data_IF_317867222736
#
_entry.id   IF_317867222736
#
_cell.length_a   1.000
_cell.length_b   1.000
_cell.length_c   1.000
_cell.angle_alpha   90.00
_cell.angle_beta   90.00
_cell.angle_gamma   90.00
#
_symmetry.space_group_name_H-M   'P 1'
#
loop_
_entity.id
_entity.type
_entity.pdbx_description
1 polymer ?
#
# COMPACT_ATOMS: atom_id res chain seq x y z
N UNK A 1 -0.22 -1.56 53.73
CA UNK A 1 0.46 -2.27 52.73
C UNK A 1 0.01 -3.08 51.41
N UNK A 2 -1.55 -3.47 51.66
CA UNK A 2 -2.28 -4.58 51.25
C UNK A 2 -2.74 -3.85 49.78
N UNK A 3 -3.91 -2.39 50.35
CA UNK A 3 -4.22 -1.23 49.46
C UNK A 3 -3.34 -0.52 47.94
N UNK A 4 -2.08 -0.52 48.93
CA UNK A 4 -1.35 0.02 47.88
C UNK A 4 -0.83 -1.05 46.49
N UNK A 5 -0.93 -2.00 47.16
CA UNK A 5 -0.81 -3.05 46.06
C UNK A 5 -1.69 -3.32 44.79
N UNK A 6 -3.12 -3.03 45.39
CA UNK A 6 -4.18 -3.13 44.57
C UNK A 6 -4.30 -2.09 43.73
N UNK A 7 -3.80 -0.59 43.84
CA UNK A 7 -3.74 0.04 43.16
C UNK A 7 -3.44 0.24 42.26
N UNK A 8 -1.67 -0.31 42.77
CA UNK A 8 -0.55 -0.24 41.89
C UNK A 8 -0.81 -1.72 40.58
N UNK A 9 -1.56 -2.45 40.66
CA UNK A 9 -2.06 -3.59 39.88
C UNK A 9 -2.87 -3.31 38.79
N UNK A 10 -4.23 -2.22 39.57
CA UNK A 10 -5.05 -1.46 38.56
C UNK A 10 -4.56 -0.91 37.26
N UNK A 11 -3.95 0.26 38.20
CA UNK A 11 -3.31 0.94 37.08
C UNK A 11 -2.29 0.70 36.20
N UNK A 12 -1.48 -0.19 36.13
CA UNK A 12 -0.67 -0.81 35.63
C UNK A 12 -1.25 -1.80 34.09
N UNK A 13 -2.15 -2.28 34.88
CA UNK A 13 -3.23 -2.88 34.24
C UNK A 13 -4.16 -1.87 32.86
N UNK A 14 -4.67 -1.44 33.41
CA UNK A 14 -5.08 -0.22 32.57
C UNK A 14 -4.26 0.80 31.97
N UNK A 15 -2.96 0.83 32.00
CA UNK A 15 -2.11 1.66 31.25
C UNK A 15 -1.64 0.30 30.13
N UNK A 16 -1.23 -0.97 30.45
CA UNK A 16 -1.17 -1.91 29.53
C UNK A 16 -1.91 -1.79 28.67
N UNK A 17 -3.39 -1.87 28.88
CA UNK A 17 -4.64 -1.80 27.95
C UNK A 17 -4.29 -0.65 26.82
N UNK A 18 -4.51 0.84 27.84
CA UNK A 18 -4.37 1.57 26.60
C UNK A 18 -2.95 1.64 25.82
N UNK A 19 -1.98 1.19 26.17
CA UNK A 19 -0.64 0.93 25.16
C UNK A 19 -1.16 -0.26 24.05
N UNK A 20 -2.05 -1.24 24.45
CA UNK A 20 -2.00 -1.89 23.93
C UNK A 20 -3.11 -1.55 22.41
N UNK A 21 -4.01 -0.55 23.42
CA UNK A 21 -5.36 -0.02 22.18
C UNK A 21 -4.61 0.74 21.01
N UNK A 22 -3.22 2.03 21.95
CA UNK A 22 -2.80 2.67 21.05
C UNK A 22 -1.94 2.05 19.88
N UNK A 23 -1.25 0.63 20.56
CA UNK A 23 -0.40 -0.25 19.28
C UNK A 23 -1.12 -0.85 18.07
N UNK A 24 -2.44 -1.00 18.02
CA UNK A 24 -3.44 -1.49 17.39
C UNK A 24 -3.99 -0.62 16.18
N UNK A 25 -4.10 0.74 16.38
CA UNK A 25 -4.62 1.60 15.13
C UNK A 25 -3.31 2.56 14.93
N UNK A 26 -2.00 2.16 14.72
CA UNK A 26 -1.13 3.00 13.96
C UNK A 26 -1.17 2.09 12.56
N UNK A 27 -0.83 2.72 11.28
CA UNK A 27 -1.00 1.89 10.35
C UNK A 27 0.21 1.49 10.68
N UNK A 28 0.73 0.08 10.07
CA UNK A 28 1.74 -0.32 9.90
C UNK A 28 2.76 -0.37 8.83
N UNK A 29 3.64 0.18 9.04
CA UNK A 29 4.97 0.05 7.82
C UNK A 29 4.97 -1.60 7.28
N UNK A 30 5.20 -1.30 5.60
CA UNK A 30 5.60 -2.78 5.25
C UNK A 30 7.21 -2.52 5.63
N UNK A 31 7.64 -3.84 5.99
CA UNK A 31 9.15 -4.02 5.74
C UNK A 31 9.63 -2.76 4.27
N UNK A 32 10.60 -2.40 4.37
CA UNK A 32 11.08 -1.35 2.85
C UNK A 32 11.65 -2.73 1.98
N UNK A 33 11.31 -2.78 0.79
CA UNK A 33 11.43 -3.79 -0.58
C UNK A 33 13.16 -3.27 -0.89
N UNK A 34 13.48 -1.88 -0.57
CA UNK A 34 14.51 -1.35 -1.11
C UNK A 34 15.00 -0.61 -0.09
N UNK A 35 16.66 0.34 0.45
CA UNK A 35 16.96 0.84 1.20
C UNK A 35 16.50 2.13 0.54
N UNK A 36 16.21 2.65 0.28
CA UNK A 36 15.41 4.11 0.15
C UNK A 36 14.31 4.66 0.22
N UNK A 37 14.05 5.84 -0.31
CA UNK A 37 12.78 6.35 -1.00
C UNK A 37 12.32 6.17 -2.21
N UNK A 38 11.88 5.69 -2.91
CA UNK A 38 11.20 5.61 -4.35
C UNK A 38 10.46 6.47 -4.41
N UNK A 39 10.79 7.38 -5.74
CA UNK A 39 10.46 8.77 -6.99
C UNK A 39 9.88 8.48 -7.56
N UNK A 40 8.70 8.09 -8.29
CA UNK A 40 8.13 7.76 -9.83
C UNK A 40 7.64 9.04 -10.06
N UNK A 41 8.27 8.94 -11.01
CA UNK A 41 8.31 10.49 -11.85
C UNK A 41 7.83 10.39 -13.22
N UNK A 42 7.93 9.39 -13.79
CA UNK A 42 7.76 9.14 -15.42
C UNK A 42 7.43 7.60 -15.32
N UNK A 43 6.51 7.98 -16.40
CA UNK A 43 5.49 6.18 -16.67
C UNK A 43 6.52 6.06 -18.14
N UNK A 44 6.95 4.92 -18.31
CA UNK A 44 7.54 4.30 -19.20
C UNK A 44 6.32 2.91 -20.30
N UNK A 45 6.01 3.84 -21.30
CA UNK A 45 4.88 2.35 -22.31
C UNK A 45 5.50 1.68 -23.06
N UNK A 46 6.30 0.40 -22.33
CA UNK A 46 7.32 -0.22 -23.39
C UNK A 46 6.84 -1.17 -24.28
N UNK A 47 6.89 -1.35 -25.74
CA UNK A 47 6.95 -2.50 -26.61
C UNK A 47 8.25 -2.72 -26.95
N UNK A 48 8.44 -4.24 -26.09
CA UNK A 48 9.68 -4.96 -26.19
C UNK A 48 9.43 -5.70 -27.98
N UNK A 49 8.91 -6.22 -28.00
CA UNK A 49 8.39 -6.58 -30.10
C UNK A 49 8.93 -5.30 -30.58
N UNK A 50 8.48 -4.56 -31.00
CA UNK A 50 8.28 -3.51 -31.76
C UNK A 50 9.85 -2.33 -31.65
N UNK A 51 10.22 -2.57 -30.65
CA UNK A 51 11.52 -1.89 -29.69
C UNK A 51 10.54 -0.93 -29.72
N UNK A 52 9.83 0.07 -29.48
CA UNK A 52 8.96 1.03 -29.25
C UNK A 52 9.03 1.45 -27.54
N UNK A 53 8.69 2.61 -27.25
CA UNK A 53 8.64 3.33 -26.13
C UNK A 53 8.08 4.68 -26.15
N UNK A 54 6.88 4.61 -25.42
CA UNK A 54 6.09 6.12 -24.93
C UNK A 54 6.52 6.57 -23.60
N UNK A 55 6.70 7.84 -23.57
CA UNK A 55 7.06 8.66 -22.12
C UNK A 55 6.02 9.42 -21.55
N UNK A 56 5.98 8.81 -20.71
CA UNK A 56 4.99 10.05 -20.42
C UNK A 56 5.78 10.46 -19.03
N UNK A 57 4.92 11.89 -18.29
CA UNK A 57 5.06 12.42 -16.89
C UNK A 57 3.81 12.06 -15.85
N UNK A 58 4.33 11.39 -14.24
CA UNK A 58 3.43 11.17 -13.52
C UNK A 58 2.89 12.10 -13.14
N UNK A 59 1.81 13.08 -13.13
CA UNK A 59 1.07 14.19 -12.07
C UNK A 59 1.14 13.42 -10.41
N UNK A 60 1.11 12.07 -10.50
CA UNK A 60 0.71 11.57 -9.02
C UNK A 60 1.87 10.58 -8.75
N UNK A 61 2.37 11.01 -7.41
CA UNK A 61 3.94 10.44 -7.30
C UNK A 61 4.14 9.49 -5.68
N UNK A 62 2.35 9.71 -5.20
CA UNK A 62 2.43 8.62 -3.97
C UNK A 62 2.50 6.77 -4.60
N UNK A 63 3.03 6.35 -3.79
CA UNK A 63 2.84 4.89 -3.65
C UNK A 63 1.43 4.45 -2.95
N UNK A 64 1.06 3.60 -4.48
CA UNK A 64 -0.38 3.69 -3.87
C UNK A 64 -0.35 2.20 -2.99
N UNK A 65 0.99 1.18 -3.04
CA UNK A 65 0.67 0.08 -2.01
C UNK A 65 1.66 -0.11 -0.78
N UNK A 66 1.60 1.12 -0.14
CA UNK A 66 2.23 2.13 1.18
C UNK A 66 0.41 2.37 1.87
N UNK A 67 0.72 1.75 2.88
CA UNK A 67 -0.54 2.36 4.10
C UNK A 67 -0.24 3.78 3.91
N UNK A 68 -0.74 4.35 4.00
CA UNK A 68 -0.77 5.72 4.35
C UNK A 68 -0.77 6.31 6.00
N UNK A 69 0.05 7.20 6.54
CA UNK A 69 0.16 7.38 7.67
C UNK A 69 -0.98 8.19 8.64
N UNK A 70 -1.62 8.60 7.37
CA UNK A 70 -3.35 9.08 7.80
C UNK A 70 -4.23 8.13 8.10
N UNK A 71 -4.19 7.23 7.61
CA UNK A 71 -5.11 5.60 7.50
C UNK A 71 -5.68 5.38 8.57
N UNK A 72 -6.61 4.99 8.87
CA UNK A 72 -7.96 4.64 9.66
C UNK A 72 -7.96 2.94 9.86
N UNK A 73 -7.46 2.64 11.09
CA UNK A 73 -7.69 1.02 10.85
C UNK A 73 -9.24 0.74 10.92
N UNK A 74 -9.94 -0.36 9.99
CA UNK A 74 -11.24 -0.09 10.24
C UNK A 74 -11.44 -1.67 10.98
N UNK A 75 -10.66 -2.88 10.52
CA UNK A 75 -11.29 -4.03 11.38
C UNK A 75 -10.00 -5.13 10.88
N UNK A 76 -9.77 -6.49 11.56
CA UNK A 76 -9.02 -7.40 11.02
C UNK A 76 -9.97 -8.97 11.10
N UNK A 77 -9.64 -8.99 9.90
CA UNK A 77 -10.50 -10.12 9.56
C UNK A 77 -9.57 -11.65 9.25
N UNK A 78 -10.24 -12.57 9.42
CA UNK A 78 -9.65 -13.91 9.08
C UNK A 78 -10.06 -14.45 7.60
N UNK A 79 -9.10 -14.34 6.68
CA UNK A 79 -9.20 -15.54 5.51
C UNK A 79 -9.58 -16.43 5.43
N UNK A 80 -10.90 -17.07 5.42
CA UNK A 80 -10.43 -18.85 5.51
C UNK A 80 -11.21 -18.65 6.46
N UNK A 81 -11.13 -20.13 7.11
CA UNK A 81 -12.01 -20.86 8.00
C UNK A 81 -11.03 -21.06 9.31
N UNK A 82 -11.90 -19.86 10.42
CA UNK A 82 -11.30 -20.34 11.85
C UNK A 82 -10.97 -21.93 12.51
N UNK A 83 -11.89 -22.77 11.83
CA UNK A 83 -11.81 -23.97 12.18
C UNK A 83 -10.58 -24.92 11.74
N UNK A 84 -10.02 -24.80 10.46
CA UNK A 84 -8.92 -25.47 9.96
C UNK A 84 -7.27 -24.00 10.44
N UNK A 85 -6.54 -24.87 10.78
CA UNK A 85 -5.00 -24.07 11.48
C UNK A 85 -4.33 -24.11 10.01
N UNK A 86 -3.87 -23.10 10.20
CA UNK A 86 -2.21 -23.27 8.84
C UNK A 86 -3.09 -22.87 7.69
N UNK A 87 -4.19 -22.42 7.34
CA UNK A 87 -5.05 -22.51 6.13
C UNK A 87 -5.36 -21.04 5.87
N UNK A 88 -5.64 -20.51 7.14
CA UNK A 88 -6.23 -18.57 6.74
C UNK A 88 -5.31 -17.89 6.98
N UNK A 89 -5.65 -16.78 6.51
CA UNK A 89 -4.58 -15.35 6.68
C UNK A 89 -5.32 -14.41 7.58
N UNK A 90 -4.54 -14.42 8.61
CA UNK A 90 -5.29 -12.87 9.24
C UNK A 90 -4.98 -11.48 8.54
N UNK A 91 -5.62 -10.81 8.82
CA UNK A 91 -5.38 -9.28 7.84
C UNK A 91 -6.24 -8.37 8.29
N UNK A 92 -5.06 -7.29 8.33
CA UNK A 92 -5.98 -5.43 8.54
C UNK A 92 -6.08 -4.84 7.69
N UNK A 93 -7.35 -4.15 7.84
CA UNK A 93 -8.25 -3.67 6.98
C UNK A 93 -8.34 -2.20 6.98
N UNK A 94 -8.00 -1.32 6.38
CA UNK A 94 -6.85 0.35 6.15
C UNK A 94 -7.97 0.90 5.32
N UNK A 95 -8.98 2.18 6.07
CA UNK A 95 -9.28 2.84 5.23
C UNK A 95 -8.96 4.69 4.99
N UNK A 96 -8.81 5.01 3.89
CA UNK A 96 -8.98 6.21 3.83
C UNK A 96 -8.71 6.94 2.84
N UNK A 97 -8.73 8.48 2.55
CA UNK A 97 -8.88 9.55 1.23
C UNK A 97 -7.69 9.76 0.69
N UNK A 98 -7.91 9.82 -0.37
CA UNK A 98 -6.57 10.78 -1.57
C UNK A 98 -7.23 11.49 -2.02
N UNK A 99 -7.30 12.90 -1.43
CA UNK A 99 -7.51 14.05 -1.65
C UNK A 99 -6.82 14.61 -2.74
N UNK A 100 -6.34 14.30 -3.27
CA UNK A 100 -5.44 14.85 -4.74
C UNK A 100 -6.18 14.38 -5.79
N UNK A 101 -6.92 13.32 -5.79
CA UNK A 101 -7.40 12.19 -6.27
C UNK A 101 -9.07 11.58 -6.91
N UNK A 102 -9.62 12.82 -5.62
CA UNK A 102 -10.90 12.67 -5.16
C UNK A 102 -11.40 11.42 -5.01
N UNK A 103 -10.50 10.65 -4.18
CA UNK A 103 -10.80 8.86 -4.28
C UNK A 103 -10.68 8.46 -2.90
N UNK A 104 -11.50 7.29 -2.44
CA UNK A 104 -11.44 6.50 -1.14
C UNK A 104 -10.75 5.75 -1.48
N UNK A 105 -10.28 4.76 -0.11
CA UNK A 105 -9.09 3.90 -0.61
C UNK A 105 -9.64 3.06 0.53
N UNK A 106 -9.93 1.41 0.46
CA UNK A 106 -9.83 0.26 1.41
C UNK A 106 -8.73 -0.51 0.68
N UNK A 107 -7.57 -0.96 1.89
CA UNK A 107 -6.34 -1.61 1.66
C UNK A 107 -6.47 -2.45 2.70
N UNK A 108 -5.74 -3.68 2.29
CA UNK A 108 -5.42 -4.49 3.32
C UNK A 108 -3.91 -5.55 3.15
N UNK A 109 -4.23 -5.28 4.81
CA UNK A 109 -2.50 -5.93 4.70
C UNK A 109 -2.31 -7.07 5.67
N UNK A 110 -1.42 -8.08 5.45
CA UNK A 110 -0.88 -9.05 6.52
C UNK A 110 -1.19 -8.20 8.19
N UNK A 111 -1.99 -9.55 8.67
CA UNK A 111 -1.75 -8.98 10.68
C UNK A 111 0.02 -8.98 10.85
N UNK A 112 0.40 -9.62 10.26
CA UNK A 112 2.15 -9.89 10.72
C UNK A 112 2.73 -9.24 9.63
N UNK A 113 3.44 -8.92 9.66
CA UNK A 113 4.86 -7.91 8.62
C UNK A 113 3.94 -7.44 7.70
N UNK A 114 3.37 -6.79 7.87
CA UNK A 114 2.44 -5.51 6.92
C UNK A 114 2.56 -5.62 5.34
N UNK A 115 2.25 -6.71 4.73
CA UNK A 115 2.46 -7.15 3.31
C UNK A 115 1.07 -6.92 2.72
N UNK A 116 0.83 -6.19 1.88
CA UNK A 116 -0.08 -5.85 1.18
C UNK A 116 -0.93 -7.02 0.49
N UNK A 117 -2.35 -7.50 0.71
CA UNK A 117 -2.86 -8.72 0.22
C UNK A 117 -4.16 -8.38 -0.91
N UNK A 118 -4.64 -6.52 -0.81
CA UNK A 118 -5.67 -6.02 -1.72
C UNK A 118 -5.73 -4.56 -1.30
N UNK A 119 -5.93 -4.00 -2.43
CA UNK A 119 -6.15 -2.76 -2.67
C UNK A 119 -7.10 -2.20 -3.37
N UNK A 120 -8.58 -1.59 -2.78
CA UNK A 120 -9.49 -1.47 -3.64
C UNK A 120 -9.29 0.38 -3.62
N UNK A 121 -9.36 0.78 -4.55
CA UNK A 121 -9.31 2.31 -4.82
C UNK A 121 -11.14 2.90 -5.59
N UNK A 122 -11.68 3.99 -5.05
CA UNK A 122 -12.61 4.14 -5.61
C UNK A 122 -13.09 5.41 -6.02
N UNK A 123 -12.47 5.65 -7.51
CA UNK A 123 -12.83 7.44 -7.77
C UNK A 123 -14.31 7.47 -8.17
N UNK A 124 -14.47 8.99 -8.60
CA UNK A 124 -15.50 9.49 -8.80
C UNK A 124 -16.50 8.58 -10.32
N UNK A 125 -15.46 8.38 -10.96
CA UNK A 125 -16.14 7.41 -11.85
C UNK A 125 -15.85 6.09 -12.50
N UNK A 126 -14.46 5.83 -12.37
CA UNK A 126 -13.41 4.35 -11.45
C UNK A 126 -13.38 3.72 -10.73
N UNK A 127 -13.01 2.67 -10.57
CA UNK A 127 -12.81 1.70 -9.62
C UNK A 127 -11.82 0.80 -10.40
N UNK A 128 -10.20 0.79 -8.73
CA UNK A 128 -9.77 0.18 -9.47
C UNK A 128 -9.09 -0.78 -8.28
N UNK A 129 -8.94 -2.42 -8.95
CA UNK A 129 -9.10 -3.45 -7.76
C UNK A 129 -7.40 -4.12 -7.88
N UNK A 130 -6.77 -4.11 -6.98
CA UNK A 130 -6.17 -4.79 -6.63
C UNK A 130 -5.99 -5.95 -6.00
N UNK A 131 -5.03 -6.91 -6.83
CA UNK A 131 -4.75 -8.77 -5.44
C UNK A 131 -3.40 -8.56 -5.81
N UNK A 132 -3.08 -8.99 -4.53
CA UNK A 132 -1.18 -8.95 -4.12
C UNK A 132 -1.25 -10.84 -4.24
N UNK A 133 -0.34 -11.01 -5.02
CA UNK A 133 0.08 -13.09 -4.18
C UNK A 133 1.47 -12.99 -5.00
N UNK A 134 1.75 -13.84 -4.14
CA UNK A 134 3.32 -14.00 -4.48
C UNK A 134 4.45 -12.76 -3.50
N UNK A 135 4.11 -12.37 -3.04
CA UNK A 135 5.00 -11.06 -2.46
C UNK A 135 5.94 -10.81 -1.96
N UNK A 136 7.22 -10.98 -2.60
CA UNK A 136 8.58 -10.93 -1.99
C UNK A 136 8.66 -9.67 -1.78
N UNK A 137 9.75 -9.20 -0.37
CA UNK A 137 10.53 -8.43 0.58
C UNK A 137 11.55 -7.64 -0.37
N UNK A 138 11.86 -8.20 -1.52
CA UNK A 138 13.25 -8.09 -1.72
C UNK A 138 13.96 -7.81 -3.23
N UNK A 139 14.01 -7.39 -4.13
CA UNK A 139 14.46 -7.33 -5.29
C UNK A 139 15.47 -7.64 -6.08
N UNK A 140 15.44 -8.97 -6.36
CA UNK A 140 16.37 -9.76 -6.79
C UNK A 140 17.55 -8.84 -8.13
N UNK A 141 17.00 -8.26 -9.06
CA UNK A 141 17.98 -7.78 -9.68
C UNK A 141 17.38 -6.23 -9.92
N UNK A 142 18.29 -5.44 -9.69
CA UNK A 142 17.86 -3.78 -9.97
C UNK A 142 17.65 -3.26 -11.11
N UNK A 143 18.01 -4.18 -12.25
CA UNK A 143 18.30 -3.64 -13.57
C UNK A 143 17.16 -3.71 -14.12
N UNK A 144 16.09 -4.15 -13.36
CA UNK A 144 14.27 -4.04 -13.85
C UNK A 144 13.79 -2.85 -13.89
N UNK A 145 14.44 -1.63 -12.90
CA UNK A 145 14.04 -0.43 -12.98
C UNK A 145 14.66 0.58 -14.41
N UNK A 146 15.95 0.22 -14.76
CA UNK A 146 16.21 0.49 -15.60
C UNK A 146 15.57 0.51 -17.33
N UNK A 147 15.28 1.55 -18.12
CA UNK A 147 14.82 1.50 -19.37
C UNK A 147 15.40 0.96 -20.18
N UNK A 148 14.61 0.31 -21.15
CA UNK A 148 15.56 -0.50 -22.04
C UNK A 148 16.25 0.72 -23.20
N UNK A 149 17.40 0.44 -23.59
CA UNK A 149 18.21 1.93 -25.04
C UNK A 149 17.14 2.29 -25.75
N UNK A 150 16.50 1.91 -25.97
CA UNK A 150 15.26 2.11 -27.06
C UNK A 150 14.52 3.21 -26.77
N UNK A 151 14.49 3.53 -25.56
CA UNK A 151 13.73 4.34 -24.95
C UNK A 151 14.40 5.76 -24.14
N UNK A 152 16.05 5.18 -24.87
CA UNK A 152 16.70 6.69 -24.34
C UNK A 152 16.51 7.76 -25.74
N UNK A 153 16.26 9.38 -25.32
CA UNK A 153 15.53 10.29 -25.70
C UNK A 153 14.59 10.31 -26.44
N UNK A 154 13.48 9.72 -26.00
CA UNK A 154 12.14 9.62 -26.46
C UNK A 154 11.91 10.96 -25.83
N UNK A 155 10.84 11.36 -26.50
CA UNK A 155 9.85 12.74 -26.12
C UNK A 155 9.14 12.60 -25.57
N UNK A 156 8.85 13.66 -24.56
CA UNK A 156 7.55 13.27 -23.22
C UNK A 156 6.95 13.29 -23.84
N UNK A 157 5.23 12.80 -24.22
CA UNK A 157 4.12 13.41 -24.56
C UNK A 157 3.63 13.78 -22.84
N UNK A 158 3.00 15.14 -23.31
CA UNK A 158 1.98 16.11 -22.44
C UNK A 158 0.75 15.25 -22.06
N UNK A 159 1.12 14.21 -21.18
CA UNK A 159 -0.03 13.87 -20.62
C UNK A 159 -1.27 15.13 -20.28
N UNK A 160 -3.09 14.69 -21.07
CA UNK A 160 -3.30 15.61 -20.76
C UNK A 160 -3.78 16.27 -19.37
N UNK A 161 -4.51 17.35 -18.94
CA UNK A 161 -4.29 17.59 -17.67
C UNK A 161 -5.20 17.17 -17.76
N UNK A 162 -6.49 16.19 -18.05
CA UNK A 162 -7.60 15.15 -17.43
C UNK A 162 -7.46 13.98 -17.10
N UNK A 163 -5.49 13.41 -17.03
CA UNK A 163 -5.57 12.29 -16.97
C UNK A 163 -5.08 11.79 -15.64
N UNK A 164 -6.36 11.00 -14.79
CA UNK A 164 -6.18 10.76 -13.92
C UNK A 164 -5.23 9.86 -13.53
N UNK A 165 -5.04 9.23 -12.25
CA UNK A 165 -4.22 7.95 -11.75
C UNK A 165 -5.22 6.67 -12.49
N UNK A 166 -6.56 7.12 -12.51
CA UNK A 166 -7.36 5.96 -12.78
C UNK A 166 -7.22 5.48 -14.10
N UNK A 167 -6.84 6.31 -15.09
CA UNK A 167 -7.16 6.41 -16.81
C UNK A 167 -5.51 5.64 -16.93
N UNK A 168 -4.94 5.62 -16.33
CA UNK A 168 -3.43 4.58 -16.27
C UNK A 168 -3.67 2.91 -16.96
N UNK A 169 -5.06 2.39 -16.26
CA UNK A 169 -4.97 1.18 -15.93
C UNK A 169 -6.45 1.03 -16.59
N UNK A 170 -7.02 1.77 -17.34
CA UNK A 170 -8.38 1.81 -18.27
C UNK A 170 -7.86 2.17 -19.55
N UNK A 171 -8.03 1.06 -20.43
CA UNK A 171 -8.11 1.24 -21.89
C UNK A 171 -9.60 1.95 -22.48
#
# INVERSE_FOLDING_TARGET
>A
MMHTVKLLCVVFSCLCAVAWASSHRQPCHSPPLTSGTMKVGTLYEIDSKNESCKKETLQFRKHLMEIPPDATHESEIYMGSPSITEQGLRVRVWNGKLSELHAHYSLSTTSCGCLPVSGSYYGEKKDLLFSFFGVETEVDDPQVFVPPAYCEGVAFEEAPDDHSFFDLFHD
#
